data_IF_342668578058
#
_entry.id   IF_342668578058
#
_cell.length_a   1.000
_cell.length_b   1.000
_cell.length_c   1.000
_cell.angle_alpha   90.00
_cell.angle_beta   90.00
_cell.angle_gamma   90.00
#
_symmetry.space_group_name_H-M   'P 1'
#
loop_
_entity.id
_entity.type
_entity.pdbx_description
1 polymer ?
#
# COMPACT_ATOMS: atom_id res chain seq x y z
N UNK A 1 -3.67 24.65 1.46
CA UNK A 1 -4.53 23.84 1.32
C UNK A 1 -4.74 22.71 2.03
N UNK A 2 -6.08 23.06 2.19
CA UNK A 2 -6.29 21.90 3.39
C UNK A 2 -6.18 20.33 3.50
N UNK A 3 -5.46 19.83 3.36
CA UNK A 3 -5.44 18.34 3.48
C UNK A 3 -6.31 16.89 4.40
N UNK A 4 -7.34 17.97 4.59
CA UNK A 4 -8.15 17.43 5.71
C UNK A 4 -9.24 16.59 4.94
N UNK A 5 -9.51 16.47 3.63
CA UNK A 5 -10.47 16.32 3.08
C UNK A 5 -10.08 15.45 1.54
N UNK A 6 -8.55 14.84 1.48
CA UNK A 6 -8.69 14.14 0.06
C UNK A 6 -9.09 12.71 0.63
N UNK A 7 -10.00 12.17 -0.83
CA UNK A 7 -10.56 10.95 -0.65
C UNK A 7 -9.11 9.58 -0.71
N UNK A 8 -9.61 8.58 -0.42
CA UNK A 8 -7.86 7.84 -0.13
C UNK A 8 -7.16 7.99 -1.54
N UNK A 9 -7.88 7.97 -2.49
CA UNK A 9 -6.81 8.22 -4.24
C UNK A 9 -6.14 8.97 -4.23
N UNK A 10 -6.61 10.16 -3.66
CA UNK A 10 -6.04 11.06 -3.94
C UNK A 10 -4.84 11.33 -2.75
N UNK A 11 -4.74 10.64 -1.47
CA UNK A 11 -3.63 10.61 -0.45
C UNK A 11 -2.49 9.85 -1.03
N UNK A 12 -3.12 8.70 -1.46
CA UNK A 12 -1.85 7.88 -2.23
C UNK A 12 -0.67 8.29 -3.32
N UNK A 13 -1.55 8.95 -4.34
CA UNK A 13 -1.23 9.28 -5.63
C UNK A 13 -0.23 10.37 -5.11
N UNK A 14 -0.97 11.73 -4.01
CA UNK A 14 -0.12 12.79 -3.48
C UNK A 14 1.00 12.35 -2.65
N UNK A 15 1.47 10.99 -2.01
CA UNK A 15 2.17 10.70 -1.44
C UNK A 15 3.45 10.09 -2.52
N UNK A 16 2.92 9.30 -3.49
CA UNK A 16 4.08 9.21 -4.84
C UNK A 16 4.21 10.09 -5.53
N UNK A 17 3.96 11.35 -5.50
CA UNK A 17 4.41 12.37 -6.39
C UNK A 17 5.44 13.55 -5.90
N UNK A 18 5.73 13.17 -4.21
CA UNK A 18 5.95 14.02 -3.28
C UNK A 18 7.77 13.06 -3.89
N UNK A 19 7.68 12.09 -4.24
CA UNK A 19 8.67 11.16 -4.20
C UNK A 19 9.76 11.56 -5.45
N UNK A 20 9.97 12.51 -5.86
CA UNK A 20 10.91 12.77 -7.44
C UNK A 20 12.47 12.45 -7.04
N UNK A 21 12.87 11.04 -7.73
CA UNK A 21 13.12 10.76 -9.00
C UNK A 21 12.00 9.84 -8.62
N UNK A 22 11.01 9.27 -9.79
CA UNK A 22 10.18 8.55 -9.72
C UNK A 22 11.26 6.72 -9.67
N UNK A 23 10.77 6.47 -8.66
CA UNK A 23 10.91 4.79 -8.56
C UNK A 23 11.15 4.06 -9.37
N UNK A 24 12.48 3.23 -9.68
CA UNK A 24 12.52 2.23 -10.26
C UNK A 24 11.07 1.06 -10.38
N UNK A 25 11.08 0.32 -11.13
CA UNK A 25 9.96 -0.85 -11.51
C UNK A 25 9.75 -1.64 -9.85
N UNK A 26 11.09 -1.94 -9.59
CA UNK A 26 11.71 -2.88 -8.34
C UNK A 26 11.77 -2.40 -7.05
N UNK A 27 12.25 -0.83 -6.91
CA UNK A 27 12.07 0.11 -6.15
C UNK A 27 10.33 0.43 -5.53
N UNK A 28 9.85 0.71 -6.51
CA UNK A 28 8.28 0.63 -6.71
C UNK A 28 7.47 -0.58 -5.92
N UNK A 29 7.68 -1.53 -6.06
CA UNK A 29 7.47 -2.97 -5.64
C UNK A 29 7.67 -3.02 -4.20
N UNK A 30 8.79 -2.68 -3.65
CA UNK A 30 9.69 -2.53 -2.27
C UNK A 30 9.07 -1.57 -1.80
N UNK A 31 8.60 -0.49 -2.10
CA UNK A 31 7.90 0.29 -1.68
C UNK A 31 6.48 -0.01 -0.95
N UNK A 32 5.92 0.08 -2.02
CA UNK A 32 4.28 -0.41 -1.72
C UNK A 32 4.11 -1.88 -1.00
N UNK A 33 5.34 -2.37 -0.95
CA UNK A 33 5.18 -4.00 -0.48
C UNK A 33 5.37 -3.58 1.45
N UNK A 34 6.25 -2.53 1.49
CA UNK A 34 6.69 -2.29 3.26
C UNK A 34 5.35 -1.17 3.51
N UNK A 35 4.67 -0.28 2.42
CA UNK A 35 3.34 0.37 2.61
C UNK A 35 2.47 -0.75 3.34
N UNK A 36 2.15 -2.24 2.13
CA UNK A 36 1.26 -2.92 3.12
C UNK A 36 1.70 -3.48 3.91
N UNK A 37 2.76 -3.33 4.64
CA UNK A 37 3.00 -3.75 5.96
C UNK A 37 2.64 -3.34 7.16
N UNK A 38 2.97 -1.88 6.86
CA UNK A 38 2.46 -1.00 7.70
C UNK A 38 1.41 -0.96 7.97
N UNK A 39 0.33 -0.63 7.06
CA UNK A 39 -1.21 -0.67 7.01
C UNK A 39 -1.50 -1.95 7.31
N UNK A 40 -0.41 -3.43 6.92
CA UNK A 40 -1.18 -4.91 8.06
C UNK A 40 -1.37 -4.68 9.56
N UNK A 41 0.39 -3.78 9.96
CA UNK A 41 0.42 -4.47 11.12
C UNK A 41 -1.00 -3.19 12.09
N UNK A 42 -0.94 -1.96 11.50
CA UNK A 42 -1.95 -1.69 12.10
C UNK A 42 -3.44 -1.85 12.50
N UNK A 43 -4.23 -2.70 10.90
CA UNK A 43 -5.16 -3.33 11.04
C UNK A 43 -5.13 -3.97 11.99
N UNK A 44 -4.25 -4.89 11.53
CA UNK A 44 -4.26 -6.10 12.27
C UNK A 44 -4.49 -5.70 14.54
N UNK A 45 -4.27 -4.54 14.66
CA UNK A 45 -4.12 -3.77 16.17
C UNK A 45 -5.96 -3.89 16.27
N UNK A 46 -6.59 -3.50 15.28
CA UNK A 46 -7.79 -3.16 14.97
C UNK A 46 -8.72 -4.09 15.02
N UNK A 47 -8.76 -5.09 13.73
CA UNK A 47 -9.30 -5.47 13.66
C UNK A 47 -9.56 -6.99 13.67
N UNK A 48 -8.31 -7.43 14.38
CA UNK A 48 -7.43 -9.28 14.47
C UNK A 48 -7.24 -9.47 12.98
N UNK A 49 -6.43 -10.66 12.91
CA UNK A 49 -5.98 -10.86 12.26
C UNK A 49 -6.74 -11.41 11.29
N UNK A 50 -7.55 -12.78 11.24
CA UNK A 50 -8.76 -13.31 10.74
C UNK A 50 -9.45 -12.91 9.79
N UNK A 51 -9.77 -11.23 10.61
CA UNK A 51 -10.92 -9.95 9.63
C UNK A 51 -9.78 -9.62 8.55
N UNK A 52 -8.59 -9.27 9.10
CA UNK A 52 -7.65 -8.74 8.28
C UNK A 52 -7.55 -9.48 6.77
N UNK A 53 -7.01 -10.68 6.92
CA UNK A 53 -7.02 -11.53 5.88
C UNK A 53 -8.05 -11.79 4.96
N UNK A 54 -9.72 -12.24 5.67
CA UNK A 54 -10.55 -11.98 4.76
C UNK A 54 -10.62 -10.55 4.01
N UNK A 55 -10.96 -9.63 4.67
CA UNK A 55 -10.91 -8.21 4.14
C UNK A 55 -10.11 -8.10 2.73
N UNK A 56 -8.34 -8.30 2.70
CA UNK A 56 -7.34 -8.50 1.53
C UNK A 56 -7.65 -9.48 0.77
N UNK A 57 -8.02 -10.71 0.90
CA UNK A 57 -8.53 -11.70 0.13
C UNK A 57 -9.48 -10.96 -1.11
N UNK A 58 -10.79 -10.57 -0.21
CA UNK A 58 -11.39 -9.72 -0.66
C UNK A 58 -10.67 -8.62 -2.36
N UNK A 59 -9.67 -8.19 -1.38
CA UNK A 59 -9.71 -6.82 -1.88
C UNK A 59 -8.77 -7.23 -3.34
N UNK A 60 -7.89 -8.00 -3.01
CA UNK A 60 -7.16 -8.46 -3.83
C UNK A 60 -8.15 -9.48 -5.08
N UNK A 61 -8.55 -9.73 -4.61
CA UNK A 61 -9.09 -10.68 -5.38
C UNK A 61 -10.09 -10.06 -6.59
N UNK A 62 -10.50 -9.11 -6.55
CA UNK A 62 -11.40 -7.63 -6.79
C UNK A 62 -10.00 -6.93 -8.19
N UNK A 63 -9.09 -6.73 -7.37
CA UNK A 63 -8.14 -5.63 -7.71
C UNK A 63 -7.08 -7.13 -9.45
N UNK A 64 -7.10 -7.72 -8.77
CA UNK A 64 -6.75 -8.88 -9.88
C UNK A 64 -7.31 -8.61 -11.02
N UNK A 65 -8.85 -8.84 -10.88
CA UNK A 65 -9.63 -9.19 -11.83
C UNK A 65 -9.55 -7.85 -13.03
N UNK A 66 -9.16 -6.92 -12.56
CA UNK A 66 -8.75 -5.31 -13.45
C UNK A 66 -7.21 -5.82 -13.45
N UNK A 67 -6.32 -6.08 -12.86
CA UNK A 67 -5.24 -6.02 -12.85
C UNK A 67 -4.29 -7.37 -13.11
N UNK A 68 -4.41 -8.22 -13.88
CA UNK A 68 -3.99 -9.29 -13.34
C UNK A 68 -2.66 -10.08 -13.07
N UNK A 69 -1.49 -8.97 -13.25
CA UNK A 69 -0.19 -9.45 -12.51
C UNK A 69 -0.48 -9.25 -11.48
N UNK A 70 -1.32 -8.68 -10.51
CA UNK A 70 -1.49 -8.72 -9.17
C UNK A 70 -1.66 -10.07 -8.68
N UNK A 71 -2.12 -10.90 -9.08
CA UNK A 71 -2.46 -12.60 -8.90
C UNK A 71 -1.41 -13.25 -8.35
N UNK A 72 -0.31 -12.58 -8.66
CA UNK A 72 1.34 -13.07 -8.15
C UNK A 72 1.03 -12.91 -6.96
N UNK A 73 0.39 -12.01 -6.29
CA UNK A 73 0.12 -11.42 -4.15
C UNK A 73 -0.41 -12.47 -3.87
N UNK A 74 0.03 -12.63 -2.38
CA UNK A 74 -0.33 -13.61 -1.92
C UNK A 74 -0.87 -12.70 -0.33
N UNK A 75 -1.96 -13.11 0.10
CA UNK A 75 -2.43 -12.91 1.62
C UNK A 75 -2.34 -13.94 2.55
N UNK A 76 -1.62 -13.56 3.59
CA UNK A 76 -1.17 -14.40 4.53
C UNK A 76 -1.36 -13.89 6.21
N UNK A 77 -0.81 -14.60 7.01
CA UNK A 77 -1.15 -14.01 8.38
C UNK A 77 -0.37 -13.37 8.82
N UNK A 78 0.78 -13.13 8.23
CA UNK A 78 1.87 -12.13 8.05
C UNK A 78 1.71 -10.81 6.95
N UNK A 79 -0.04 -10.75 6.78
CA UNK A 79 0.13 -9.67 5.35
C UNK A 79 0.23 -10.32 4.38
N UNK A 80 0.25 -9.24 3.21
CA UNK A 80 0.88 -9.13 1.62
C UNK A 80 1.90 -9.26 1.21
N UNK A 81 2.24 -10.56 0.68
CA UNK A 81 3.55 -10.79 -0.09
C UNK A 81 3.92 -10.58 -1.28
N UNK A 82 4.73 -10.10 -1.64
CA UNK A 82 5.05 -9.93 -2.85
C UNK A 82 6.12 -9.90 -3.53
N UNK A 83 6.55 -11.37 -3.28
CA UNK A 83 7.56 -12.52 -3.97
C UNK A 83 7.56 -12.52 -5.15
N UNK A 84 6.09 -12.76 -5.92
CA UNK A 84 6.55 -13.03 -7.15
C UNK A 84 6.06 -11.51 -8.07
N UNK A 85 5.65 -10.81 -7.71
CA UNK A 85 5.58 -9.19 -8.51
C UNK A 85 7.29 -8.73 -8.88
N UNK A 86 8.12 -8.90 -8.35
CA UNK A 86 9.86 -8.51 -8.75
C UNK A 86 9.73 -8.75 -10.18
N UNK A 87 9.61 -10.48 -10.74
CA UNK A 87 9.83 -10.98 -12.01
C UNK A 87 8.53 -10.49 -12.72
N UNK A 88 7.39 -9.93 -12.79
CA UNK A 88 6.59 -9.27 -13.05
C UNK A 88 6.55 -7.54 -13.46
N UNK A 89 6.99 -7.21 -12.12
CA UNK A 89 7.58 -5.93 -12.53
C UNK A 89 8.49 -5.31 -13.53
N UNK A 90 9.34 -6.19 -13.74
CA UNK A 90 10.57 -6.23 -14.71
C UNK A 90 10.49 -5.81 -16.66
N UNK A 91 8.79 -6.68 -16.52
CA UNK A 91 8.47 -6.82 -18.29
C UNK A 91 6.97 -5.72 -18.45
N UNK A 92 6.52 -5.57 -16.63
CA UNK A 92 5.48 -4.45 -16.88
C UNK A 92 6.36 -2.68 -17.24
N UNK A 93 5.00 -2.35 -18.11
CA UNK A 93 5.04 -0.63 -18.39
C UNK A 93 4.90 0.00 -16.88
N UNK A 94 6.00 0.74 -16.27
CA UNK A 94 5.81 1.08 -15.43
C UNK A 94 4.92 1.99 -14.80
N UNK A 95 4.25 2.71 -15.72
CA UNK A 95 3.26 3.41 -15.40
C UNK A 95 1.84 2.66 -15.20
N UNK A 96 1.64 1.80 -15.70
CA UNK A 96 0.85 0.47 -15.28
C UNK A 96 0.91 -0.34 -14.04
N UNK A 97 2.22 -0.17 -13.98
CA UNK A 97 2.52 -1.30 -12.62
C UNK A 97 2.35 -0.32 -11.33
N UNK A 98 1.98 1.16 -11.74
CA UNK A 98 2.27 2.30 -10.40
C UNK A 98 0.81 2.27 -10.40
N UNK A 99 -0.07 2.47 -11.82
CA UNK A 99 -1.30 2.43 -11.17
C UNK A 99 -2.04 1.36 -10.74
N UNK A 100 -1.48 0.10 -10.66
CA UNK A 100 -2.11 -0.94 -10.56
C UNK A 100 -1.85 -1.06 -9.28
N UNK A 101 -0.67 -0.54 -8.51
CA UNK A 101 -0.59 -0.70 -7.31
C UNK A 101 -1.10 0.63 -6.06
N UNK A 102 -1.24 1.69 -6.79
CA UNK A 102 -2.15 2.50 -6.62
C UNK A 102 -3.36 2.43 -6.27
N UNK A 103 -4.26 1.77 -7.33
CA UNK A 103 -5.08 0.90 -6.90
C UNK A 103 -5.45 -0.11 -5.89
N UNK A 104 -4.93 -0.96 -5.41
CA UNK A 104 -5.00 -1.88 -4.55
C UNK A 104 -4.24 -1.25 -3.28
N UNK A 105 -3.48 -0.35 -3.13
CA UNK A 105 -4.33 -0.20 -1.92
C UNK A 105 -5.17 1.22 -1.15
N UNK A 106 -5.59 2.43 -2.97
CA UNK A 106 -6.75 2.87 -2.52
C UNK A 106 -7.94 2.04 -2.59
N UNK A 107 -8.10 0.49 -3.02
CA UNK A 107 -9.17 -0.71 -3.08
C UNK A 107 -8.96 -1.05 -1.24
N UNK A 108 -7.71 -1.18 -1.12
CA UNK A 108 -8.08 -1.27 0.42
C UNK A 108 -8.70 -0.18 1.71
N UNK A 109 -8.05 0.72 1.36
CA UNK A 109 -8.90 1.63 2.56
C UNK A 109 -10.10 2.10 2.49
N UNK A 110 -10.61 1.93 1.04
CA UNK A 110 -11.80 2.14 1.19
C UNK A 110 -12.61 1.02 1.69
N UNK A 111 -12.68 0.04 1.33
CA UNK A 111 -13.14 -1.18 2.39
C UNK A 111 -12.89 -0.87 3.55
N UNK A 112 -11.72 -0.90 4.52
CA UNK A 112 -11.36 -0.18 5.22
C UNK A 112 -12.46 0.40 5.87
N UNK A 113 -12.56 2.20 5.33
CA UNK A 113 -13.51 3.29 5.40
C UNK A 113 -15.19 2.62 5.07
N UNK A 114 -15.49 1.82 4.36
CA UNK A 114 -16.62 0.90 4.72
C UNK A 114 -17.56 0.50 5.79
N UNK A 115 -16.05 -0.06 6.65
CA UNK A 115 -16.02 -1.22 7.57
C UNK A 115 -15.73 -0.45 9.08
N UNK A 116 -15.26 0.75 8.86
CA UNK A 116 -15.00 1.13 10.35
C UNK A 116 -15.88 2.63 10.60
N UNK A 117 -15.89 3.04 9.66
CA UNK A 117 -16.36 4.76 9.24
C UNK A 117 -15.37 5.78 9.51
N UNK A 118 -14.57 5.13 8.47
CA UNK A 118 -13.27 6.17 8.34
C UNK A 118 -12.46 6.27 9.30
N UNK A 119 -12.02 5.76 10.85
CA UNK A 119 -11.92 5.56 12.22
C UNK A 119 -10.27 5.34 11.63
N UNK A 120 -10.57 3.94 11.26
CA UNK A 120 -8.96 3.12 10.71
C UNK A 120 -8.60 3.89 9.53
N UNK A 121 -8.53 4.28 8.38
CA UNK A 121 -8.20 4.66 7.36
C UNK A 121 -7.39 6.19 8.23
N UNK A 122 -8.09 6.96 8.87
CA UNK A 122 -6.80 8.05 9.22
C UNK A 122 -6.21 7.66 10.33
N UNK A 123 -5.91 6.62 10.68
CA UNK A 123 -4.60 6.24 11.45
C UNK A 123 -3.89 5.63 10.70
N UNK A 124 -4.65 5.33 9.18
CA UNK A 124 -3.51 4.15 8.32
C UNK A 124 -2.89 5.25 7.40
N UNK A 125 -3.87 6.55 7.31
CA UNK A 125 -3.19 7.74 6.28
C UNK A 125 -2.06 8.37 7.12
N UNK A 126 -1.36 8.11 8.42
CA UNK A 126 -0.49 8.55 8.94
C UNK A 126 0.62 7.67 8.94
N UNK A 127 0.46 6.49 8.81
CA UNK A 127 1.30 5.26 8.67
C UNK A 127 1.69 5.78 7.08
N UNK A 128 0.99 5.48 6.52
CA UNK A 128 1.13 5.90 4.77
C UNK A 128 2.27 7.04 4.69
N UNK A 129 2.05 8.41 5.57
CA UNK A 129 3.12 9.27 5.67
C UNK A 129 4.31 9.00 6.34
N UNK A 130 4.55 8.25 7.52
CA UNK A 130 5.40 7.67 8.14
C UNK A 130 6.32 7.08 7.19
N UNK A 131 5.59 6.65 6.76
CA UNK A 131 6.80 5.36 5.70
C UNK A 131 7.94 6.21 4.64
N UNK A 132 7.58 7.48 4.49
CA UNK A 132 8.83 8.56 4.02
C UNK A 132 10.10 8.65 5.22
N UNK A 133 9.20 9.07 6.40
CA UNK A 133 10.41 8.74 7.80
C UNK A 133 11.61 8.32 8.14
N UNK A 134 11.08 7.25 8.02
CA UNK A 134 11.63 5.72 8.02
C UNK A 134 12.80 5.84 7.07
N UNK A 135 13.69 6.63 5.96
CA UNK A 135 14.15 6.64 5.26
C UNK A 135 15.27 7.71 5.61
N UNK A 136 14.88 8.82 6.51
CA UNK A 136 15.70 10.09 7.09
C UNK A 136 16.10 9.37 8.39
N UNK A 137 16.22 8.49 9.45
CA UNK A 137 16.95 8.50 10.93
C UNK A 137 17.71 7.17 10.67
N UNK A 138 17.64 6.67 9.13
CA UNK A 138 19.20 5.74 9.21
C UNK A 138 20.63 6.39 8.22
N UNK A 139 20.35 7.22 8.03
CA UNK A 139 21.54 7.84 7.32
C UNK A 139 22.11 8.85 8.31
N UNK A 140 22.22 9.16 9.54
CA UNK A 140 22.93 9.88 10.06
C UNK A 140 23.34 9.55 11.84
N UNK A 141 24.50 8.41 11.73
CA UNK A 141 25.44 7.88 12.66
C UNK A 141 27.03 7.70 12.47
N UNK A 142 27.35 9.37 12.45
CA UNK A 142 29.20 9.26 12.72
C UNK A 142 29.42 8.89 13.67
N UNK A 143 30.45 7.71 13.79
CA UNK A 143 31.56 7.91 15.17
C UNK A 143 32.38 8.60 14.79
#
# INVERSE_FOLDING_TARGET
MSERNLLPHEVVRAWLERRAPRPSPHSLVDLFERLCQALWRRGRLALGEVTLVAILARVLQRVAMAHPHLSVLAVTPEGVRFDGLHPVAAELDPERLEESLVVLVEEWLRVLDALTGEVLSAALREELLAVDSARSEGAGRPR
#
